data_IF_634731962610
#
_entry.id   IF_634731962610
#
_cell.length_a   1.000
_cell.length_b   1.000
_cell.length_c   1.000
_cell.angle_alpha   90.00
_cell.angle_beta   90.00
_cell.angle_gamma   90.00
#
_symmetry.space_group_name_H-M   'P 1'
#
loop_
_entity.id
_entity.type
_entity.pdbx_description
1 polymer ?
#
# COMPACT_ATOMS: atom_id res chain seq x y z
N UNK A 1 20.05 17.65 -20.51
CA UNK A 1 19.97 16.50 -19.57
C UNK A 1 18.42 16.78 -19.53
N UNK A 2 17.40 15.06 -19.69
CA UNK A 2 16.80 15.04 -19.92
C UNK A 2 15.95 14.99 -18.38
N UNK A 3 15.17 16.04 -18.04
CA UNK A 3 14.40 16.49 -16.69
C UNK A 3 12.58 16.28 -17.14
N UNK A 4 12.67 15.21 -17.96
CA UNK A 4 11.28 14.94 -18.39
C UNK A 4 10.68 13.96 -17.27
N UNK A 5 10.46 14.56 -15.71
CA UNK A 5 8.93 13.89 -14.67
C UNK A 5 7.94 15.05 -14.79
N UNK A 6 7.50 14.49 -15.84
CA UNK A 6 6.06 14.88 -16.23
C UNK A 6 5.43 14.17 -14.65
N UNK A 7 4.95 15.41 -13.93
CA UNK A 7 4.85 15.18 -12.68
C UNK A 7 2.75 15.04 -13.31
N UNK A 8 2.67 13.18 -13.32
CA UNK A 8 1.14 12.65 -13.28
C UNK A 8 0.48 13.62 -12.54
N UNK A 9 -0.15 13.77 -12.77
CA UNK A 9 -1.73 14.74 -11.90
C UNK A 9 -1.82 14.14 -10.64
N UNK A 10 -2.15 14.16 -9.48
CA UNK A 10 -2.25 13.63 -8.11
C UNK A 10 -3.86 14.57 -8.54
N UNK A 11 -4.81 13.58 -9.10
CA UNK A 11 -6.38 14.10 -9.59
C UNK A 11 -6.30 12.87 -8.45
N UNK A 12 -7.33 12.86 -7.10
CA UNK A 12 -8.30 12.91 -6.49
C UNK A 12 -8.24 12.98 -5.24
N UNK A 13 -9.26 13.35 -4.09
CA UNK A 13 -9.36 13.16 -2.78
C UNK A 13 -9.86 12.14 -2.24
N UNK A 14 -8.68 11.41 -2.86
CA UNK A 14 -9.08 9.54 -2.07
C UNK A 14 -8.98 9.75 -0.79
N UNK A 15 -10.04 9.14 0.61
CA UNK A 15 -9.58 9.17 1.66
C UNK A 15 -8.60 9.61 2.11
N UNK A 16 -7.83 10.45 3.32
CA UNK A 16 -6.33 10.31 3.12
C UNK A 16 -6.05 9.47 3.91
N UNK A 17 -6.67 8.27 4.55
CA UNK A 17 -6.56 7.24 4.97
C UNK A 17 -6.62 5.74 4.42
N UNK A 18 -6.21 4.75 4.59
CA UNK A 18 -5.99 3.37 4.40
C UNK A 18 -7.31 2.79 4.95
N UNK A 19 -8.37 2.48 4.02
CA UNK A 19 -9.28 1.45 4.52
C UNK A 19 -9.11 0.29 4.37
N UNK A 20 -8.40 -0.71 5.69
CA UNK A 20 -8.11 -2.01 5.66
C UNK A 20 -9.29 -3.20 5.65
N UNK A 21 -10.52 -2.31 5.53
CA UNK A 21 -11.79 -3.29 5.41
C UNK A 21 -11.70 -3.45 4.08
N UNK A 22 -11.39 -2.75 3.09
CA UNK A 22 -12.04 -2.29 1.57
C UNK A 22 -10.40 -3.13 0.84
N UNK A 23 -11.52 -4.63 -0.07
CA UNK A 23 -10.14 -5.41 -1.00
C UNK A 23 -10.12 -4.10 -1.57
N UNK A 24 -10.44 -3.37 -2.67
CA UNK A 24 -10.11 -2.55 -3.56
C UNK A 24 -8.74 -1.52 -3.33
N UNK A 25 -8.73 -1.32 -2.02
CA UNK A 25 -7.97 -0.55 -1.32
C UNK A 25 -6.59 -0.89 -1.40
N UNK A 26 -6.61 -2.48 -0.48
CA UNK A 26 -5.62 -3.47 -0.33
C UNK A 26 -4.88 -3.52 -2.15
N UNK A 27 -5.65 -3.74 -2.96
CA UNK A 27 -5.79 -3.92 -4.32
C UNK A 27 -4.33 -2.31 -5.10
N UNK A 28 -4.90 -1.45 -4.91
CA UNK A 28 -4.28 -0.84 -5.40
C UNK A 28 -2.77 -0.51 -4.62
N UNK A 29 -2.81 -0.69 -3.74
CA UNK A 29 -1.50 -0.98 -2.47
C UNK A 29 -0.56 -2.00 -3.09
N UNK A 30 -0.89 -3.06 -3.29
CA UNK A 30 -0.40 -4.53 -4.15
C UNK A 30 -0.01 -4.19 -5.53
N UNK A 31 -0.60 -3.55 -6.34
CA UNK A 31 -0.31 -2.85 -7.79
C UNK A 31 0.48 -2.13 -7.82
N UNK A 32 0.86 -1.06 -7.14
CA UNK A 32 1.99 0.02 -6.68
C UNK A 32 3.20 -0.56 -6.83
N UNK A 33 3.39 -1.96 -5.88
CA UNK A 33 4.45 -2.96 -5.53
C UNK A 33 4.33 -3.86 -6.86
N UNK A 34 3.77 -4.10 -7.76
CA UNK A 34 3.69 -5.07 -9.04
C UNK A 34 3.46 -6.68 -8.39
N UNK A 35 2.29 -6.86 -7.29
CA UNK A 35 2.40 -8.23 -6.55
C UNK A 35 0.84 -8.37 -7.09
N UNK A 36 0.26 -9.54 -6.80
CA UNK A 36 -0.78 -10.36 -7.20
C UNK A 36 -2.00 -9.69 -6.33
N UNK A 37 -2.98 -9.62 -6.64
CA UNK A 37 -4.55 -9.07 -6.43
C UNK A 37 -5.11 -10.17 -5.46
N UNK A 38 -4.27 -11.08 -4.94
CA UNK A 38 -4.75 -12.45 -4.14
C UNK A 38 -5.26 -11.72 -2.80
N UNK A 39 -6.11 -13.16 -2.20
CA UNK A 39 -6.48 -13.04 -0.83
C UNK A 39 -5.38 -13.03 -0.05
N UNK A 40 -4.62 -13.67 -0.27
CA UNK A 40 -3.54 -13.69 0.79
C UNK A 40 -2.53 -12.81 0.68
N UNK A 41 -2.48 -12.06 -0.13
CA UNK A 41 -1.89 -10.89 -0.16
C UNK A 41 -2.38 -9.56 0.51
N UNK A 42 -3.79 -9.96 0.35
CA UNK A 42 -4.37 -9.04 1.41
C UNK A 42 -4.60 -8.72 2.21
N UNK A 43 -4.85 -9.85 2.80
CA UNK A 43 -4.67 -10.91 4.14
C UNK A 43 -2.83 -10.57 4.95
N UNK A 44 -2.04 -10.60 4.31
CA UNK A 44 -0.80 -10.11 4.44
C UNK A 44 -1.11 -8.57 5.01
N UNK A 45 -0.94 -7.66 4.38
CA UNK A 45 -1.56 -6.32 4.57
C UNK A 45 -2.00 -6.21 5.85
N UNK A 46 -3.21 -6.50 6.10
CA UNK A 46 -4.34 -6.95 7.07
C UNK A 46 -3.67 -7.08 8.08
N UNK A 47 -2.92 -8.13 8.48
CA UNK A 47 -2.66 -8.91 9.66
C UNK A 47 -0.83 -8.76 10.15
N UNK A 48 0.02 -8.19 8.89
CA UNK A 48 1.34 -7.93 9.23
C UNK A 48 1.63 -6.95 8.68
N UNK A 49 1.04 -6.17 7.89
CA UNK A 49 1.94 -4.92 7.33
C UNK A 49 1.44 -4.22 8.32
N UNK A 50 0.19 -3.57 7.82
CA UNK A 50 -0.66 -2.82 8.47
C UNK A 50 -0.07 -2.42 10.26
N UNK A 51 -0.51 -3.44 10.91
CA UNK A 51 -0.25 -3.69 12.44
C UNK A 51 1.39 -3.45 12.77
N UNK A 52 2.28 -3.94 11.65
CA UNK A 52 3.27 -3.63 11.91
C UNK A 52 3.34 -1.84 11.81
N UNK A 53 3.10 -1.43 10.72
CA UNK A 53 3.26 0.08 10.59
C UNK A 53 2.57 1.22 11.81
N UNK A 54 0.97 0.48 12.30
CA UNK A 54 0.48 1.52 13.11
C UNK A 54 1.54 1.37 14.67
N UNK A 55 1.90 0.22 14.69
CA UNK A 55 3.39 0.15 15.99
C UNK A 55 4.19 0.96 15.89
N UNK A 56 4.79 0.63 14.42
CA UNK A 56 6.03 1.76 14.43
C UNK A 56 6.01 3.35 14.28
N UNK A 57 4.94 3.74 13.71
CA UNK A 57 4.59 4.90 14.08
C UNK A 57 3.62 5.58 15.41
N UNK A 58 3.44 4.42 16.13
CA UNK A 58 2.59 4.74 17.49
C UNK A 58 0.93 5.66 17.23
N UNK A 59 0.29 4.84 15.57
CA UNK A 59 -0.64 5.57 15.34
C UNK A 59 -2.22 4.35 15.14
N UNK A 60 -3.34 4.72 15.60
CA UNK A 60 -4.39 4.02 15.15
C UNK A 60 -5.14 3.97 13.95
N UNK A 61 -4.41 4.84 12.81
CA UNK A 61 -5.07 5.13 11.83
C UNK A 61 -3.77 5.74 10.57
N UNK A 62 -3.98 4.86 9.78
CA UNK A 62 -2.53 5.42 8.64
C UNK A 62 -2.96 6.28 7.20
N UNK A 63 -2.70 6.92 6.94
CA UNK A 63 -2.60 7.81 5.40
C UNK A 63 -1.57 6.55 4.51
N UNK A 64 -2.32 7.19 3.38
CA UNK A 64 -1.60 6.31 2.21
C UNK A 64 -0.19 6.17 2.32
N UNK A 65 0.21 7.51 2.19
CA UNK A 65 1.55 7.79 2.39
C UNK A 65 2.68 7.15 3.61
N UNK A 66 2.24 7.12 4.57
CA UNK A 66 2.80 6.24 6.08
C UNK A 66 2.85 4.73 5.31
N UNK A 67 1.60 3.95 4.86
CA UNK A 67 1.78 2.69 4.67
C UNK A 67 2.75 2.47 3.44
N UNK A 68 2.55 3.07 2.48
CA UNK A 68 3.18 3.01 1.07
C UNK A 68 4.95 2.46 1.66
N UNK A 69 5.47 3.27 2.19
CA UNK A 69 7.03 2.60 2.55
C UNK A 69 6.86 0.64 3.03
N UNK A 70 5.89 0.59 4.26
CA UNK A 70 6.22 -0.63 4.46
C UNK A 70 5.45 -1.79 3.35
N UNK A 71 4.31 -1.33 2.85
CA UNK A 71 4.20 -2.00 1.77
C UNK A 71 5.53 -2.54 0.63
N UNK A 72 6.21 -1.75 0.44
CA UNK A 72 7.28 -1.46 -0.61
C UNK A 72 8.42 -2.58 0.32
N UNK A 73 8.62 -2.55 1.42
CA UNK A 73 9.62 -3.42 2.55
C UNK A 73 9.02 -5.23 2.43
N UNK A 74 8.08 -5.03 2.47
CA UNK A 74 7.47 -6.35 2.86
C UNK A 74 7.36 -7.12 1.11
N UNK A 75 7.60 -6.33 0.25
CA UNK A 75 7.54 -6.90 -1.41
C UNK A 75 8.02 -8.13 -1.11
N UNK A 76 9.27 -8.81 -0.61
CA UNK A 76 9.93 -10.19 -0.47
C UNK A 76 8.57 -11.06 0.07
N UNK A 77 7.25 -11.21 0.76
CA UNK A 77 6.76 -11.61 1.18
C UNK A 77 5.46 -11.89 0.65
N UNK A 78 5.13 -11.08 -0.39
CA UNK A 78 4.42 -10.95 -0.89
C UNK A 78 4.14 -11.86 -2.53
N UNK A 79 3.15 -12.50 -2.95
CA UNK A 79 3.44 -13.23 -3.87
C UNK A 79 2.95 -12.46 -5.67
N UNK A 80 3.77 -12.79 -6.75
CA UNK A 80 3.95 -12.62 -7.37
C UNK A 80 2.44 -12.51 -8.52
N UNK A 81 1.91 -11.94 -9.59
CA UNK A 81 1.14 -11.88 -10.21
C UNK A 81 1.07 -13.61 -11.25
N UNK A 82 0.32 -14.06 -11.02
CA UNK A 82 0.02 -15.67 -11.70
C UNK A 82 0.08 -15.49 -13.74
#
# INVERSE_FOLDING_TARGET
MLHCILFVGFIMKDSEHVNFSEDYELNRHLELVGKSQSINNREYLREHTGPRAKKELDKRVLTHAEFKPYVKQDKPYLANPI
#
